data_IF_472464795352
#
_entry.id   IF_472464795352
#
_cell.length_a   1.000
_cell.length_b   1.000
_cell.length_c   1.000
_cell.angle_alpha   90.00
_cell.angle_beta   90.00
_cell.angle_gamma   90.00
#
_symmetry.space_group_name_H-M   'P 1'
#
loop_
_entity.id
_entity.type
_entity.pdbx_description
1 polymer ?
#
# COMPACT_ATOMS: atom_id res chain seq x y z
N UNK A 1 -23.60 1.70 -9.61
CA UNK A 1 -23.18 0.92 -8.95
C UNK A 1 -22.26 1.61 -8.05
N UNK A 2 -22.26 1.92 -6.41
CA UNK A 2 -21.36 2.81 -5.43
C UNK A 2 -20.19 1.98 -5.25
N UNK A 3 -19.00 2.21 -5.49
CA UNK A 3 -17.77 1.58 -5.11
C UNK A 3 -17.81 1.89 -3.54
N UNK A 4 -17.39 0.38 -3.10
CA UNK A 4 -16.84 0.34 -1.43
C UNK A 4 -16.40 1.57 -1.09
N UNK A 5 -15.33 1.82 -1.60
CA UNK A 5 -14.16 2.94 -1.43
C UNK A 5 -14.91 4.70 -1.45
N UNK A 6 -15.91 4.90 -2.35
CA UNK A 6 -16.09 5.63 -2.40
C UNK A 6 -17.68 5.38 -1.01
N UNK A 7 -18.09 4.65 -1.05
CA UNK A 7 -19.34 4.74 0.13
C UNK A 7 -18.42 4.89 1.80
N UNK A 8 -16.90 4.78 1.42
CA UNK A 8 -16.22 4.49 2.86
C UNK A 8 -16.41 6.22 2.80
N UNK A 9 -15.73 6.79 2.23
CA UNK A 9 -15.64 8.32 2.34
C UNK A 9 -16.58 9.44 2.54
N UNK A 10 -17.73 8.46 1.55
CA UNK A 10 -19.07 9.01 1.72
C UNK A 10 -19.51 9.22 3.78
N UNK A 11 -19.09 7.82 4.14
CA UNK A 11 -19.68 7.60 5.55
C UNK A 11 -18.57 8.16 6.81
N UNK A 12 -17.75 8.46 5.79
CA UNK A 12 -16.35 9.05 6.87
C UNK A 12 -16.82 11.04 6.78
N UNK A 13 -17.30 11.32 5.42
CA UNK A 13 -17.97 13.00 5.57
C UNK A 13 -19.39 13.10 6.64
N UNK A 14 -20.24 11.90 6.64
CA UNK A 14 -21.13 12.30 7.05
C UNK A 14 -21.51 11.74 8.32
N UNK A 15 -20.38 11.25 8.87
CA UNK A 15 -20.91 10.42 10.31
C UNK A 15 -19.51 11.10 11.18
N UNK A 16 -18.22 11.26 10.23
CA UNK A 16 -17.50 12.12 11.30
C UNK A 16 -17.21 13.56 11.07
N UNK A 17 -17.30 14.55 9.60
CA UNK A 17 -17.04 15.73 9.80
C UNK A 17 -18.56 15.99 9.72
N UNK A 18 -19.76 15.31 9.89
CA UNK A 18 -21.23 15.91 10.02
C UNK A 18 -21.93 16.39 8.59
N UNK A 19 -21.58 16.07 7.37
CA UNK A 19 -21.89 16.58 6.25
C UNK A 19 -23.38 15.56 6.06
N UNK A 20 -24.33 16.39 6.47
CA UNK A 20 -26.27 16.17 5.87
C UNK A 20 -26.57 15.28 4.69
N UNK A 21 -25.80 16.17 3.55
CA UNK A 21 -26.10 15.33 2.08
C UNK A 21 -24.51 14.69 1.62
N UNK A 22 -24.83 13.54 1.28
CA UNK A 22 -23.69 13.16 0.34
C UNK A 22 -24.49 12.60 -0.77
N UNK A 23 -24.13 13.17 -2.07
CA UNK A 23 -23.61 12.46 -2.96
C UNK A 23 -22.76 11.54 -4.13
N UNK A 24 -22.55 10.93 -4.53
CA UNK A 24 -21.94 9.87 -5.37
C UNK A 24 -21.97 9.85 -6.94
N UNK A 25 -20.92 10.02 -7.79
CA UNK A 25 -21.05 9.61 -8.74
C UNK A 25 -21.64 10.66 -9.55
N UNK A 26 -21.46 11.89 -9.32
CA UNK A 26 -21.80 13.20 -9.86
C UNK A 26 -21.44 13.51 -11.33
N UNK A 27 -21.96 13.47 -11.74
CA UNK A 27 -21.76 14.18 -13.36
C UNK A 27 -21.33 15.44 -13.41
N UNK A 28 -20.24 16.13 -13.70
CA UNK A 28 -20.20 17.85 -13.76
C UNK A 28 -20.46 18.55 -15.13
N UNK A 29 -20.86 17.41 -16.08
CA UNK A 29 -21.43 18.10 -17.35
C UNK A 29 -20.60 19.57 -17.81
N UNK A 30 -19.69 19.45 -17.87
CA UNK A 30 -18.81 20.43 -18.42
C UNK A 30 -17.31 20.00 -18.85
N UNK A 31 -17.35 18.59 -18.86
CA UNK A 31 -17.09 17.31 -19.50
C UNK A 31 -17.38 16.03 -19.22
N UNK A 32 -16.34 14.52 -20.12
CA UNK A 32 -16.78 13.62 -19.96
C UNK A 32 -16.29 13.27 -18.44
N UNK A 33 -16.99 13.53 -17.20
CA UNK A 33 -15.92 13.60 -15.73
C UNK A 33 -16.98 13.27 -14.66
N UNK A 34 -16.16 12.60 -13.74
CA UNK A 34 -17.49 12.11 -12.45
C UNK A 34 -16.34 12.61 -11.59
N UNK A 35 -17.32 13.20 -10.40
CA UNK A 35 -16.74 13.57 -9.06
C UNK A 35 -17.24 12.39 -8.29
N UNK A 36 -16.23 11.48 -7.62
CA UNK A 36 -16.70 10.36 -6.96
C UNK A 36 -17.64 10.41 -5.84
N UNK A 37 -16.95 11.39 -5.14
CA UNK A 37 -18.29 11.69 -3.65
C UNK A 37 -18.22 13.29 -3.99
N UNK A 38 -19.43 13.69 -3.78
CA UNK A 38 -19.74 14.86 -2.82
C UNK A 38 -20.14 15.49 -1.63
N UNK A 39 -19.57 16.09 -0.94
CA UNK A 39 -20.47 16.23 0.31
C UNK A 39 -21.01 17.56 0.85
N UNK A 40 -22.10 17.93 1.46
CA UNK A 40 -22.86 19.35 1.32
C UNK A 40 -22.45 19.55 3.07
N UNK A 41 -22.01 20.75 3.02
CA UNK A 41 -22.65 21.20 4.64
C UNK A 41 -23.55 22.48 4.95
N UNK A 42 -24.47 22.44 5.26
CA UNK A 42 -26.15 23.69 5.04
C UNK A 42 -25.73 24.22 6.47
N UNK A 43 -25.98 25.77 6.04
CA UNK A 43 -26.26 26.05 7.20
C UNK A 43 -27.62 27.35 6.85
N UNK A 44 -28.78 27.73 7.80
CA UNK A 44 -29.70 28.67 7.23
C UNK A 44 -30.47 28.15 5.56
N UNK A 45 -30.53 26.43 5.29
CA UNK A 45 -30.89 26.08 4.08
C UNK A 45 -29.84 26.49 2.78
N UNK A 46 -28.58 27.00 3.11
CA UNK A 46 -27.56 27.69 1.81
C UNK A 46 -26.35 26.40 2.43
N UNK A 47 -25.59 26.01 1.08
CA UNK A 47 -24.30 25.07 1.53
C UNK A 47 -23.43 26.60 1.55
N UNK A 48 -22.96 26.09 2.80
CA UNK A 48 -21.76 26.76 3.33
C UNK A 48 -20.30 26.58 3.07
N UNK A 49 -20.18 24.93 2.83
CA UNK A 49 -18.92 24.09 2.95
C UNK A 49 -19.56 22.78 2.15
N UNK A 50 -18.30 22.35 1.08
CA UNK A 50 -18.59 21.58 0.25
C UNK A 50 -17.10 20.73 0.01
N UNK A 51 -17.05 19.32 0.12
CA UNK A 51 -15.92 18.60 0.02
C UNK A 51 -16.33 17.55 -1.33
N UNK A 52 -15.26 17.58 -1.90
CA UNK A 52 -15.46 16.79 -3.62
C UNK A 52 -14.39 16.05 -3.85
N UNK A 53 -14.76 14.73 -3.44
CA UNK A 53 -13.34 13.89 -2.97
C UNK A 53 -13.53 12.78 -4.58
N UNK A 54 -12.30 12.63 -4.71
CA UNK A 54 -11.95 11.73 -5.93
C UNK A 54 -10.99 10.22 -5.20
N UNK A 55 -11.75 9.50 -5.13
CA UNK A 55 -11.34 8.20 -4.62
C UNK A 55 -10.77 6.91 -5.78
N UNK A 56 -9.76 6.60 -4.78
CA UNK A 56 -8.69 5.42 -5.83
C UNK A 56 -8.76 4.36 -4.34
N UNK A 57 -9.70 3.56 -4.27
CA UNK A 57 -9.49 2.50 -3.32
C UNK A 57 -9.19 1.42 -3.99
N UNK A 58 -8.07 1.03 -4.53
CA UNK A 58 -7.38 0.30 -5.47
C UNK A 58 -6.11 -0.74 -4.34
N UNK A 59 -6.20 -2.06 -4.22
CA UNK A 59 -5.46 -2.94 -3.49
C UNK A 59 -3.82 -2.33 -3.76
N UNK A 60 -3.50 -1.97 -4.71
CA UNK A 60 -1.92 -0.90 -5.36
C UNK A 60 -2.00 0.79 -4.99
N UNK A 61 -3.64 0.89 -4.69
CA UNK A 61 -3.66 2.18 -4.32
C UNK A 61 -3.35 2.58 -5.82
N UNK A 62 -2.96 4.11 -5.19
CA UNK A 62 -2.82 5.23 -6.69
C UNK A 62 -1.48 4.50 -7.83
N UNK A 63 -1.27 3.50 -7.41
CA UNK A 63 -0.02 3.03 -8.44
C UNK A 63 -0.91 2.44 -9.97
N UNK A 64 -2.14 2.07 -10.16
CA UNK A 64 -2.52 1.87 -11.13
C UNK A 64 -2.58 2.37 -12.46
N UNK A 65 -2.50 3.68 -12.63
CA UNK A 65 -2.05 4.42 -13.47
C UNK A 65 -1.01 4.21 -14.62
N UNK A 66 -1.18 4.21 -15.46
CA UNK A 66 -0.44 4.03 -16.81
C UNK A 66 -0.36 5.39 -17.41
N UNK A 67 1.15 5.69 -17.88
CA UNK A 67 1.18 6.76 -18.92
C UNK A 67 1.19 8.19 -18.30
N UNK A 68 0.60 9.26 -18.64
CA UNK A 68 0.41 10.68 -18.05
C UNK A 68 -0.33 10.78 -17.19
N UNK A 69 0.13 10.24 -15.83
CA UNK A 69 -0.27 10.70 -14.81
C UNK A 69 -0.74 11.42 -14.20
N UNK A 70 0.20 12.63 -14.01
CA UNK A 70 0.55 13.71 -13.88
C UNK A 70 -0.94 14.69 -14.16
N UNK A 71 -0.62 14.22 -16.01
CA UNK A 71 -1.79 15.03 -16.82
C UNK A 71 -3.16 15.07 -16.61
N UNK A 72 -3.23 13.45 -16.55
CA UNK A 72 -4.58 13.24 -15.79
C UNK A 72 -5.33 13.75 -14.49
N UNK A 73 -4.58 13.73 -13.49
CA UNK A 73 -4.74 13.96 -12.38
C UNK A 73 -5.21 15.69 -12.23
N UNK A 74 -4.01 16.80 -13.02
CA UNK A 74 -4.31 18.08 -13.37
C UNK A 74 -6.04 17.93 -14.05
N UNK A 75 -6.31 17.36 -15.03
CA UNK A 75 -7.15 17.44 -15.75
C UNK A 75 -8.48 17.13 -14.82
N UNK A 76 -8.33 16.19 -13.76
CA UNK A 76 -9.28 15.81 -12.85
C UNK A 76 -9.48 17.07 -11.75
N UNK A 77 -8.69 17.40 -11.26
CA UNK A 77 -8.55 18.48 -10.29
C UNK A 77 -9.22 20.06 -10.77
N UNK A 78 -8.60 20.28 -12.12
CA UNK A 78 -9.05 21.37 -12.11
C UNK A 78 -11.01 21.04 -13.08
N UNK A 79 -11.48 20.23 -13.33
CA UNK A 79 -12.33 20.18 -13.65
C UNK A 79 -13.51 19.88 -12.34
N UNK A 80 -12.96 19.40 -10.97
CA UNK A 80 -13.40 19.36 -9.77
C UNK A 80 -13.89 21.22 -9.27
N UNK A 81 -12.72 21.75 -9.83
CA UNK A 81 -12.58 23.39 -9.17
C UNK A 81 -13.56 23.84 -10.14
N UNK A 82 -13.95 23.97 -11.41
CA UNK A 82 -14.72 24.40 -12.39
C UNK A 82 -16.31 24.19 -12.07
N UNK A 83 -16.57 23.05 -11.58
CA UNK A 83 -17.69 22.39 -10.85
C UNK A 83 -18.19 23.05 -9.76
N UNK A 84 -17.18 23.33 -8.53
CA UNK A 84 -17.20 23.76 -7.67
C UNK A 84 -18.14 25.02 -7.86
N UNK A 85 -16.87 25.71 -8.83
CA UNK A 85 -17.18 27.46 -8.73
C UNK A 85 -18.37 27.86 -9.01
N UNK A 86 -18.54 26.68 -10.55
CA UNK A 86 -20.02 26.83 -10.71
C UNK A 86 -21.08 26.55 -9.59
N UNK A 87 -21.40 25.55 -9.36
CA UNK A 87 -22.78 24.75 -9.16
C UNK A 87 -22.24 25.46 -7.44
N UNK A 88 -21.89 25.63 -6.81
CA UNK A 88 -21.38 26.14 -5.39
C UNK A 88 -20.94 27.40 -4.62
N UNK A 89 -21.21 28.72 -5.70
CA UNK A 89 -20.81 29.76 -5.67
C UNK A 89 -20.60 30.57 -4.42
N UNK A 90 -19.85 30.77 -3.43
CA UNK A 90 -19.12 31.08 -2.15
C UNK A 90 -19.13 30.23 -1.48
N UNK A 91 -19.38 28.95 -1.16
CA UNK A 91 -19.01 27.86 -0.67
C UNK A 91 -17.57 27.78 -0.30
N UNK A 92 -17.19 27.27 0.75
CA UNK A 92 -15.61 27.00 1.08
C UNK A 92 -15.70 25.62 0.64
N UNK A 93 -14.91 25.60 -0.37
CA UNK A 93 -14.26 24.24 -0.94
C UNK A 93 -13.21 23.40 -0.14
N UNK A 94 -13.64 22.14 -0.04
CA UNK A 94 -12.34 21.37 0.34
C UNK A 94 -12.55 20.34 -0.87
N UNK A 95 -11.33 20.27 -1.88
CA UNK A 95 -10.87 19.38 -2.81
C UNK A 95 -10.08 18.36 -2.21
N UNK A 96 -10.26 16.75 -2.08
CA UNK A 96 -9.68 15.93 -1.67
C UNK A 96 -9.30 14.71 -2.47
N UNK A 97 -8.29 14.26 -2.39
CA UNK A 97 -7.77 12.95 -3.09
C UNK A 97 -7.77 11.53 -1.81
N UNK A 98 -8.38 10.86 -2.19
CA UNK A 98 -8.17 9.35 -0.92
C UNK A 98 -7.65 7.94 -1.86
N UNK A 99 -6.52 7.83 -1.18
CA UNK A 99 -6.05 6.69 -1.72
C UNK A 99 -5.60 6.12 -0.34
N UNK A 100 -6.05 4.11 -0.18
CA UNK A 100 -5.08 3.80 1.06
C UNK A 100 -3.79 4.04 1.16
N UNK A 101 -3.17 3.52 -0.11
CA UNK A 101 -1.59 3.43 -0.34
C UNK A 101 -1.18 4.28 -1.48
N UNK A 102 -0.17 4.98 -1.02
CA UNK A 102 0.36 5.57 -2.52
C UNK A 102 2.25 5.54 -2.52
N UNK A 103 2.63 5.21 -3.41
CA UNK A 103 3.97 4.79 -3.31
C UNK A 103 5.04 5.95 -3.09
N UNK A 104 6.29 5.90 -2.31
CA UNK A 104 6.70 7.21 -2.85
C UNK A 104 7.10 7.92 -3.96
N UNK A 105 7.48 6.87 -4.85
CA UNK A 105 7.72 6.97 -6.88
C UNK A 105 6.60 7.95 -7.09
N UNK A 106 5.55 7.48 -6.65
CA UNK A 106 3.91 7.85 -7.29
C UNK A 106 3.90 9.67 -6.47
N UNK A 107 4.07 9.67 -5.55
CA UNK A 107 4.08 11.17 -5.04
C UNK A 107 5.23 12.02 -5.47
N UNK A 108 6.10 12.08 -6.33
CA UNK A 108 7.98 12.48 -6.70
C UNK A 108 7.11 12.58 -8.22
N UNK A 109 6.58 11.52 -8.97
CA UNK A 109 5.90 12.16 -9.92
C UNK A 109 4.32 13.16 -10.07
N UNK A 110 3.88 13.12 -8.70
CA UNK A 110 2.81 14.47 -8.79
C UNK A 110 3.54 15.06 -8.11
N UNK A 111 4.10 15.78 -7.66
CA UNK A 111 4.53 16.58 -6.79
C UNK A 111 4.33 17.96 -7.19
N UNK A 112 4.63 18.21 -8.91
CA UNK A 112 4.71 19.30 -9.33
C UNK A 112 2.83 19.34 -9.36
N UNK A 113 2.21 18.90 -9.67
CA UNK A 113 0.70 19.07 -9.48
C UNK A 113 0.35 19.39 -8.13
N UNK A 114 0.63 19.20 -6.80
CA UNK A 114 0.24 19.11 -5.60
C UNK A 114 0.69 20.69 -5.47
N UNK A 115 1.88 20.77 -6.10
CA UNK A 115 2.81 22.88 -5.66
C UNK A 115 1.70 23.21 -6.32
N UNK A 116 1.21 22.95 -7.44
CA UNK A 116 0.42 23.86 -8.00
C UNK A 116 -0.93 24.28 -7.95
N UNK A 117 -1.23 22.75 -6.98
CA UNK A 117 -3.11 22.89 -6.25
C UNK A 117 -2.75 22.85 -4.98
N UNK A 118 -1.97 23.44 -4.09
CA UNK A 118 -1.78 23.50 -2.71
C UNK A 118 -3.33 23.48 -1.80
N UNK A 119 -4.72 23.43 -2.35
CA UNK A 119 -6.18 23.68 -1.89
C UNK A 119 -6.59 22.41 -2.39
N UNK A 120 -5.60 21.63 -2.45
CA UNK A 120 -5.86 19.49 -3.19
C UNK A 120 -5.69 19.38 -1.59
N UNK A 121 -6.42 18.40 -1.26
CA UNK A 121 -5.66 17.62 0.47
C UNK A 121 -5.86 16.34 -0.26
N UNK A 122 -4.47 15.63 -0.01
CA UNK A 122 -3.88 14.12 -0.27
C UNK A 122 -4.22 13.77 1.04
N UNK A 123 -5.60 12.55 1.18
CA UNK A 123 -5.65 12.00 1.90
C UNK A 123 -5.41 10.19 1.32
N UNK A 124 -3.88 10.43 2.32
CA UNK A 124 -3.40 8.77 1.58
C UNK A 124 -2.51 8.76 3.33
N UNK A 125 -2.27 7.11 2.62
CA UNK A 125 -0.97 6.40 4.06
C UNK A 125 -1.83 6.35 4.97
N UNK A 126 -0.80 7.21 6.53
CA UNK A 126 -1.31 7.34 7.62
C UNK A 126 -2.45 8.06 7.68
N UNK A 127 -2.78 9.12 6.75
CA UNK A 127 -3.92 10.24 6.72
C UNK A 127 -5.12 9.33 6.41
N UNK A 128 -5.07 8.34 5.68
CA UNK A 128 -6.07 7.66 5.22
C UNK A 128 -6.80 6.49 6.69
N UNK A 129 -5.56 6.14 6.82
CA UNK A 129 -5.76 4.88 8.15
C UNK A 129 -6.21 5.64 9.25
N UNK A 130 -5.88 6.86 9.86
CA UNK A 130 -6.40 7.87 10.34
C UNK A 130 -7.85 8.14 10.61
N UNK A 131 -8.53 8.60 8.90
CA UNK A 131 -9.54 8.73 8.89
C UNK A 131 -10.35 7.37 9.02
N UNK A 132 -10.15 6.60 8.62
CA UNK A 132 -10.85 5.40 9.00
C UNK A 132 -10.58 4.77 10.02
N UNK A 133 -10.08 5.54 10.81
CA UNK A 133 -9.76 4.93 12.21
C UNK A 133 -11.03 5.68 13.73
N UNK A 134 -11.18 6.63 12.67
CA UNK A 134 -11.93 7.84 13.34
C UNK A 134 -13.39 7.23 13.15
N UNK A 135 -13.88 7.50 11.70
CA UNK A 135 -15.33 6.38 11.51
C UNK A 135 -15.38 5.01 12.25
N UNK A 136 -14.29 4.10 12.42
CA UNK A 136 -14.70 3.05 13.10
C UNK A 136 -14.88 2.78 14.44
N UNK A 137 -14.35 3.88 15.32
CA UNK A 137 -14.72 4.73 16.55
C UNK A 137 -15.79 5.29 16.98
N UNK A 138 -16.53 5.75 15.73
CA UNK A 138 -18.07 6.25 15.90
C UNK A 138 -18.90 5.37 15.58
N UNK A 139 -18.82 4.59 14.38
CA UNK A 139 -19.11 2.62 14.24
C UNK A 139 -19.29 1.89 15.13
N UNK A 140 -18.62 1.65 16.47
CA UNK A 140 -18.28 1.69 17.71
C UNK A 140 -19.61 2.02 18.40
N UNK A 141 -19.59 3.17 18.53
CA UNK A 141 -20.56 3.78 19.79
C UNK A 141 -22.00 3.77 18.64
N UNK A 142 -22.05 4.05 17.62
CA UNK A 142 -23.28 3.90 17.22
C UNK A 142 -24.23 2.99 16.93
N UNK A 143 -25.25 2.15 17.70
CA UNK A 143 -25.82 1.21 17.40
C UNK A 143 -27.18 1.50 16.51
N UNK A 144 -27.54 2.50 15.66
CA UNK A 144 -28.50 2.98 15.80
C UNK A 144 -28.46 1.94 13.78
N UNK A 145 -29.39 1.55 12.74
CA UNK A 145 -29.25 1.50 11.43
C UNK A 145 -28.82 2.50 10.59
N UNK A 146 -27.76 2.54 9.55
CA UNK A 146 -26.94 3.00 8.60
C UNK A 146 -27.28 2.34 7.46
N UNK A 147 -27.53 3.24 6.25
CA UNK A 147 -27.86 3.11 5.34
C UNK A 147 -26.41 2.89 4.54
N UNK A 148 -25.48 3.32 5.37
CA UNK A 148 -24.27 2.72 4.36
C UNK A 148 -23.33 1.63 4.61
N UNK A 149 -23.28 0.39 3.49
CA UNK A 149 -22.76 -0.69 3.62
C UNK A 149 -21.38 -0.47 4.49
N UNK A 150 -20.30 0.23 3.99
CA UNK A 150 -19.43 0.03 4.56
C UNK A 150 -19.26 1.13 6.56
N UNK A 151 -20.09 1.63 6.64
CA UNK A 151 -20.08 1.84 7.77
C UNK A 151 -20.96 0.65 8.46
N UNK A 152 -21.79 0.28 7.78
CA UNK A 152 -22.65 -0.89 8.27
C UNK A 152 -21.53 -2.15 8.82
N UNK A 153 -20.39 -2.38 7.88
CA UNK A 153 -19.00 -3.45 8.14
C UNK A 153 -18.82 -2.95 9.27
N UNK A 154 -18.22 -1.68 9.29
CA UNK A 154 -17.71 -1.21 10.39
C UNK A 154 -18.39 -1.48 11.96
N UNK A 155 -19.34 -1.11 11.91
CA UNK A 155 -20.51 -1.50 12.81
C UNK A 155 -20.48 -3.35 13.30
N UNK A 156 -20.50 -3.72 12.48
CA UNK A 156 -20.13 -5.26 12.56
C UNK A 156 -18.92 -5.41 13.15
N UNK A 157 -17.96 -5.23 12.45
CA UNK A 157 -16.45 -5.69 12.78
C UNK A 157 -16.11 -5.18 14.36
N UNK A 158 -16.53 -4.11 14.31
CA UNK A 158 -16.11 -3.50 16.00
C UNK A 158 -16.93 -3.94 16.97
N UNK A 159 -18.08 -4.46 16.88
CA UNK A 159 -18.63 -5.64 17.70
C UNK A 159 -18.56 -6.75 17.71
N UNK A 160 -17.87 -7.35 16.64
CA UNK A 160 -17.82 -9.42 16.93
C UNK A 160 -17.10 -9.11 18.27
N UNK A 161 -17.05 -10.29 18.97
CA UNK A 161 -16.58 -10.60 20.46
C UNK A 161 -15.02 -10.68 19.75
N UNK A 162 -14.00 -9.85 20.12
CA UNK A 162 -12.42 -10.05 19.94
C UNK A 162 -12.71 -10.93 18.81
N UNK A 163 -12.09 -10.17 17.28
CA UNK A 163 -12.23 -11.50 16.26
C UNK A 163 -11.36 -13.01 16.44
N UNK A 164 -12.13 -13.97 15.86
CA UNK A 164 -11.19 -15.16 15.75
C UNK A 164 -10.12 -15.04 15.43
N UNK A 165 -9.98 -14.13 14.63
CA UNK A 165 -8.18 -13.58 14.07
C UNK A 165 -7.00 -12.97 14.81
N UNK A 166 -8.04 -11.97 15.65
CA UNK A 166 -7.18 -11.59 17.12
C UNK A 166 -7.55 -12.33 18.39
N UNK A 167 -8.01 -13.26 18.69
CA UNK A 167 -8.98 -13.95 19.95
C UNK A 167 -7.29 -14.92 20.20
N UNK A 168 -6.45 -15.19 19.42
CA UNK A 168 -5.21 -15.72 19.22
C UNK A 168 -4.15 -15.02 20.03
N UNK A 169 -4.62 -13.22 19.94
CA UNK A 169 -3.23 -12.04 20.02
C UNK A 169 -2.60 -11.88 21.23
N UNK A 170 -4.69 -12.06 22.78
CA UNK A 170 -4.28 -11.10 23.67
C UNK A 170 -4.81 -12.41 25.35
N UNK A 171 -4.54 -13.64 24.90
CA UNK A 171 -4.29 -14.07 26.37
C UNK A 171 -3.40 -15.37 26.12
N UNK A 172 -2.05 -14.99 26.56
CA UNK A 172 -1.00 -16.08 26.37
C UNK A 172 -0.12 -15.07 26.25
N UNK A 173 1.24 -15.66 27.11
CA UNK A 173 2.24 -15.24 26.51
C UNK A 173 2.68 -16.20 25.90
N UNK A 174 3.07 -17.06 24.43
CA UNK A 174 3.77 -18.53 24.41
C UNK A 174 4.59 -17.80 23.11
N UNK A 175 5.67 -18.26 22.70
CA UNK A 175 6.49 -18.69 21.82
C UNK A 175 5.73 -17.99 20.36
N UNK A 176 6.73 -17.16 19.81
CA UNK A 176 6.37 -16.75 18.29
C UNK A 176 5.78 -17.36 17.63
N UNK A 177 4.76 -17.50 17.00
CA UNK A 177 4.64 -18.19 16.02
C UNK A 177 4.75 -17.86 14.67
N UNK A 178 5.42 -18.90 13.75
CA UNK A 178 6.19 -18.38 12.53
C UNK A 178 5.18 -17.61 11.46
N UNK A 179 3.85 -17.82 11.36
CA UNK A 179 2.70 -17.00 10.63
C UNK A 179 2.70 -15.79 11.38
N UNK A 180 2.97 -15.54 12.33
CA UNK A 180 3.20 -13.78 13.21
C UNK A 180 4.11 -13.35 12.25
N UNK A 181 5.23 -14.21 12.64
CA UNK A 181 6.45 -13.54 12.34
C UNK A 181 6.71 -13.27 10.94
N UNK A 182 6.01 -14.22 10.11
CA UNK A 182 6.32 -14.49 8.46
C UNK A 182 5.29 -12.74 8.24
N UNK A 183 4.16 -12.65 8.67
CA UNK A 183 3.31 -11.65 8.42
C UNK A 183 3.53 -10.17 8.63
N UNK A 184 4.82 -9.81 9.81
CA UNK A 184 5.24 -8.85 10.61
C UNK A 184 6.69 -8.07 9.29
N UNK A 185 6.87 -9.25 8.14
CA UNK A 185 8.19 -8.82 7.72
C UNK A 185 7.46 -9.16 6.02
N UNK A 186 6.51 -9.24 5.59
CA UNK A 186 6.03 -8.69 4.74
C UNK A 186 5.92 -7.33 3.98
N UNK A 187 6.06 -6.32 4.75
CA UNK A 187 6.17 -5.16 4.53
C UNK A 187 7.70 -4.82 4.02
N UNK A 188 8.60 -5.50 4.19
CA UNK A 188 9.96 -5.55 3.33
C UNK A 188 10.87 -4.82 4.22
N UNK A 189 10.26 -3.92 5.60
CA UNK A 189 10.90 -3.44 6.69
C UNK A 189 11.12 -4.41 7.81
N UNK A 190 12.33 -4.57 8.19
CA UNK A 190 12.30 -4.98 9.71
C UNK A 190 11.35 -4.87 10.34
N UNK A 191 10.57 -5.83 11.26
CA UNK A 191 10.03 -5.61 12.36
C UNK A 191 10.81 -4.86 13.62
N UNK A 192 11.89 -5.43 14.13
CA UNK A 192 12.21 -4.97 15.09
C UNK A 192 13.83 -5.00 14.23
N UNK A 193 14.81 -4.68 15.35
CA UNK A 193 16.61 -4.63 15.40
C UNK A 193 16.84 -5.93 15.52
N UNK A 194 16.09 -7.04 15.77
CA UNK A 194 16.82 -8.48 15.92
C UNK A 194 17.05 -9.00 14.92
N UNK A 195 18.18 -9.90 14.99
CA UNK A 195 19.03 -10.46 13.74
C UNK A 195 17.67 -11.15 13.21
N UNK A 196 17.16 -12.21 13.46
CA UNK A 196 15.71 -12.95 12.50
C UNK A 196 14.98 -12.33 11.84
N UNK A 197 14.06 -11.34 12.67
CA UNK A 197 13.11 -10.27 11.86
C UNK A 197 14.03 -9.00 10.72
N UNK A 198 15.28 -8.73 10.88
CA UNK A 198 15.84 -8.03 10.13
C UNK A 198 16.34 -9.37 8.76
N UNK A 199 16.42 -10.53 9.06
CA UNK A 199 16.75 -11.09 7.85
C UNK A 199 15.54 -11.40 7.50
N UNK A 200 14.54 -12.09 7.57
CA UNK A 200 13.34 -12.65 7.26
C UNK A 200 12.77 -11.33 6.63
N UNK A 201 12.81 -10.36 6.71
CA UNK A 201 11.79 -9.00 5.63
C UNK A 201 13.17 -8.90 4.34
N UNK A 202 14.61 -8.57 4.74
CA UNK A 202 15.68 -8.91 3.32
C UNK A 202 15.60 -10.01 2.89
N UNK A 203 15.15 -11.00 3.44
CA UNK A 203 15.19 -12.39 2.15
C UNK A 203 13.62 -12.31 1.36
N UNK A 204 12.41 -11.50 2.22
CA UNK A 204 11.14 -11.97 1.42
C UNK A 204 11.49 -10.08 0.37
N UNK A 205 11.83 -9.19 1.12
CA UNK A 205 12.01 -8.15 -0.13
C UNK A 205 12.94 -8.73 -1.34
N UNK A 206 14.06 -9.23 -0.97
CA UNK A 206 15.20 -9.73 -2.19
C UNK A 206 13.96 -10.42 -3.49
N UNK A 207 13.58 -11.76 -2.56
CA UNK A 207 12.55 -12.92 -3.10
C UNK A 207 11.38 -12.36 -3.84
N UNK A 208 10.93 -10.95 -3.18
CA UNK A 208 9.91 -10.33 -4.16
C UNK A 208 10.36 -9.62 -5.55
N UNK A 209 11.87 -9.33 -5.23
CA UNK A 209 11.77 -8.59 -6.54
C UNK A 209 12.72 -9.54 -7.65
N UNK A 210 12.73 -11.18 -7.21
CA UNK A 210 12.95 -11.92 -8.00
C UNK A 210 12.22 -12.70 -8.53
N UNK A 211 11.21 -12.88 -8.08
CA UNK A 211 9.66 -13.00 -8.64
C UNK A 211 9.10 -12.38 -9.59
N UNK A 212 9.51 -11.50 -9.34
CA UNK A 212 8.44 -10.16 -10.13
C UNK A 212 9.27 -9.52 -11.68
N UNK A 213 11.01 -9.62 -11.45
CA UNK A 213 12.22 -8.86 -12.20
C UNK A 213 13.15 -9.62 -12.89
N UNK A 214 12.91 -10.97 -12.05
CA UNK A 214 14.28 -12.00 -12.10
C UNK A 214 15.20 -11.77 -11.00
N UNK A 215 16.07 -12.89 -11.36
CA UNK A 215 17.49 -12.65 -10.40
C UNK A 215 18.03 -11.49 -10.92
N UNK A 216 18.84 -11.01 -11.86
CA UNK A 216 19.29 -10.29 -12.49
C UNK A 216 19.28 -8.69 -11.93
N UNK A 217 17.81 -8.54 -12.01
CA UNK A 217 16.67 -7.22 -11.77
C UNK A 217 17.04 -7.01 -9.99
N UNK A 218 16.46 -8.03 -9.17
CA UNK A 218 16.57 -7.94 -7.75
C UNK A 218 17.80 -7.93 -7.51
N UNK A 219 19.10 -8.61 -8.02
CA UNK A 219 20.38 -7.96 -7.98
C UNK A 219 20.69 -6.39 -7.97
N UNK A 220 20.59 -5.92 -9.35
CA UNK A 220 20.63 -4.82 -9.24
C UNK A 220 19.91 -3.79 -8.54
N UNK A 221 18.31 -4.29 -7.84
CA UNK A 221 18.29 -3.50 -6.92
C UNK A 221 18.78 -3.22 -5.73
N UNK A 222 19.00 -4.67 -5.24
CA UNK A 222 19.87 -4.48 -3.84
C UNK A 222 21.19 -3.86 -3.92
N UNK A 223 21.65 -3.80 -5.54
CA UNK A 223 22.85 -2.80 -5.03
C UNK A 223 22.70 -1.27 -5.27
N UNK A 224 21.85 -0.77 -5.45
CA UNK A 224 21.27 0.42 -5.95
C UNK A 224 20.28 1.17 -4.40
N UNK A 225 20.11 0.05 -3.10
CA UNK A 225 19.52 0.09 -1.92
C UNK A 225 20.61 0.67 -0.93
N UNK A 226 19.87 1.13 0.01
CA UNK A 226 20.71 1.40 1.43
C UNK A 226 21.02 -0.15 2.25
N UNK A 227 20.26 -1.07 1.94
CA UNK A 227 20.90 -2.58 2.41
C UNK A 227 21.48 -3.09 1.97
N UNK A 228 21.97 -3.04 0.30
CA UNK A 228 22.86 -3.68 -0.30
C UNK A 228 22.86 -5.25 -0.43
N UNK A 229 23.63 -5.79 -1.43
CA UNK A 229 23.44 -7.02 -1.68
C UNK A 229 24.14 -8.27 -0.51
N UNK A 230 25.28 -7.63 0.07
CA UNK A 230 25.53 -8.62 0.90
C UNK A 230 24.87 -8.58 2.21
N UNK A 231 23.90 -7.51 2.77
CA UNK A 231 22.96 -8.09 3.83
C UNK A 231 21.93 -9.08 3.06
N UNK A 232 21.25 -8.95 1.82
CA UNK A 232 20.64 -9.95 1.05
C UNK A 232 21.20 -11.47 1.18
N UNK A 233 22.64 -11.64 0.93
CA UNK A 233 23.54 -12.87 0.69
C UNK A 233 23.30 -13.36 2.37
N UNK A 234 24.00 -12.37 3.55
CA UNK A 234 23.71 -12.76 4.71
C UNK A 234 22.31 -13.67 5.26
N UNK A 235 21.12 -12.88 5.23
CA UNK A 235 19.64 -13.14 5.02
C UNK A 235 19.34 -14.32 4.72
N UNK A 236 19.75 -14.77 3.62
CA UNK A 236 19.51 -16.30 2.72
C UNK A 236 20.28 -17.21 3.51
N UNK A 237 21.66 -17.08 3.65
CA UNK A 237 22.79 -17.80 4.80
C UNK A 237 22.06 -18.09 6.12
N UNK A 238 21.16 -17.07 6.91
CA UNK A 238 20.91 -16.99 8.12
C UNK A 238 19.49 -18.26 8.24
N UNK A 239 18.87 -18.56 7.24
CA UNK A 239 17.51 -18.74 6.92
C UNK A 239 18.09 -20.33 6.06
N UNK A 240 19.89 -20.87 6.32
CA UNK A 240 20.18 -22.29 6.03
C UNK A 240 19.70 -22.20 4.14
N UNK A 241 19.55 -21.07 3.47
CA UNK A 241 19.48 -20.99 1.86
C UNK A 241 20.72 -20.66 1.23
N UNK A 242 21.40 -21.33 1.73
CA UNK A 242 23.17 -21.20 1.00
C UNK A 242 23.06 -21.39 -0.51
N UNK A 243 22.55 -22.10 -1.09
CA UNK A 243 21.98 -22.28 -2.49
C UNK A 243 21.41 -21.14 -2.71
N UNK A 244 20.78 -20.87 -2.57
CA UNK A 244 20.05 -19.48 -3.16
C UNK A 244 21.21 -18.23 -2.88
N UNK A 245 21.87 -18.31 -1.69
CA UNK A 245 22.97 -17.11 -1.76
C UNK A 245 24.06 -17.22 -3.09
N UNK A 246 24.86 -18.48 -2.84
CA UNK A 246 25.71 -18.73 -3.68
C UNK A 246 25.44 -18.69 -5.10
N UNK A 247 24.12 -18.60 -5.57
CA UNK A 247 23.38 -18.51 -6.81
C UNK A 247 22.84 -17.04 -7.29
N UNK A 248 23.05 -16.04 -6.22
CA UNK A 248 22.78 -14.84 -6.11
C UNK A 248 24.16 -14.39 -6.68
N UNK A 249 25.04 -14.75 -5.62
CA UNK A 249 26.84 -14.55 -5.85
C UNK A 249 27.51 -14.18 -7.20
N UNK A 250 27.24 -15.50 -7.77
CA UNK A 250 27.37 -16.31 -8.76
C UNK A 250 26.63 -15.42 -10.09
N UNK A 251 25.89 -15.22 -10.54
CA UNK A 251 24.73 -14.57 -11.18
C UNK A 251 25.34 -12.83 -10.95
N UNK A 252 25.81 -12.68 -9.82
CA UNK A 252 26.23 -11.01 -9.79
C UNK A 252 27.43 -11.05 -10.44
N UNK A 253 28.69 -11.29 -10.06
CA UNK A 253 29.53 -11.93 -10.50
C UNK A 253 29.39 -12.09 -12.42
N UNK A 254 29.17 -12.88 -12.46
CA UNK A 254 28.46 -13.08 -13.71
C UNK A 254 28.00 -11.47 -14.60
N UNK A 255 27.11 -10.67 -14.37
CA UNK A 255 26.59 -9.33 -14.71
C UNK A 255 27.80 -8.64 -14.57
N UNK A 256 28.63 -8.58 -13.65
CA UNK A 256 29.34 -7.52 -14.07
C UNK A 256 30.59 -7.39 -15.46
N UNK A 257 30.53 -8.95 -15.57
CA UNK A 257 31.29 -9.70 -16.57
C UNK A 257 30.88 -9.20 -17.92
N UNK A 258 29.73 -9.12 -17.78
CA UNK A 258 28.61 -9.10 -19.41
C UNK A 258 28.49 -7.66 -19.29
N UNK A 259 28.48 -6.73 -17.95
CA UNK A 259 28.27 -5.19 -18.33
C UNK A 259 29.47 -4.53 -18.63
N UNK A 260 30.78 -5.58 -18.68
CA UNK A 260 32.00 -4.52 -19.05
C UNK A 260 31.82 -4.66 -20.68
N UNK A 261 31.48 -5.67 -21.07
CA UNK A 261 31.48 -6.33 -22.45
C UNK A 261 30.31 -6.01 -23.56
N UNK A 262 29.79 -5.36 -22.93
CA UNK A 262 28.24 -4.47 -23.60
C UNK A 262 27.36 -5.28 -24.16
N UNK A 263 28.01 -6.90 -23.67
CA UNK A 263 26.96 -8.13 -24.89
C UNK A 263 25.39 -8.22 -24.40
N UNK A 264 24.73 -7.40 -24.61
CA UNK A 264 23.19 -7.97 -24.38
C UNK A 264 22.38 -9.04 -25.09
N UNK A 265 23.22 -9.77 -25.35
CA UNK A 265 22.83 -11.17 -25.98
C UNK A 265 23.39 -12.37 -25.13
N UNK A 266 24.26 -11.95 -24.30
CA UNK A 266 24.64 -12.45 -23.32
C UNK A 266 24.11 -12.19 -21.93
N UNK A 267 23.36 -11.03 -21.40
CA UNK A 267 22.70 -10.27 -20.62
C UNK A 267 21.17 -11.21 -20.15
N UNK A 268 20.76 -11.17 -21.82
CA UNK A 268 19.58 -11.77 -21.98
C UNK A 268 19.64 -13.89 -21.66
N UNK A 269 21.09 -14.05 -22.01
CA UNK A 269 21.01 -15.03 -21.97
C UNK A 269 21.32 -15.84 -20.03
N UNK A 270 21.62 -15.16 -19.35
CA UNK A 270 22.41 -14.82 -18.29
C UNK A 270 20.83 -14.81 -17.68
N UNK A 271 20.27 -14.21 -17.63
CA UNK A 271 18.89 -13.60 -17.09
C UNK A 271 17.68 -14.31 -16.43
N UNK A 272 17.72 -15.13 -18.43
CA UNK A 272 16.73 -16.16 -18.67
C UNK A 272 17.43 -17.44 -17.72
N UNK A 273 18.49 -17.95 -18.09
CA UNK A 273 19.07 -18.82 -17.24
C UNK A 273 18.99 -18.98 -15.41
N UNK A 274 19.55 -17.70 -14.94
CA UNK A 274 19.53 -17.52 -13.45
C UNK A 274 18.59 -17.74 -13.16
N UNK A 275 17.54 -16.74 -13.78
CA UNK A 275 16.00 -16.48 -12.79
C UNK A 275 15.32 -18.47 -13.14
N UNK A 276 15.50 -19.03 -14.14
CA UNK A 276 15.30 -20.29 -14.13
C UNK A 276 15.86 -21.51 -12.83
N UNK A 277 17.18 -20.78 -12.64
CA UNK A 277 18.05 -21.64 -11.90
C UNK A 277 17.42 -20.87 -10.29
N UNK A 278 16.68 -20.39 -10.20
CA UNK A 278 16.49 -19.40 -8.73
C UNK A 278 15.14 -19.62 -8.72
N UNK A 279 14.27 -20.05 -9.34
CA UNK A 279 12.93 -20.85 -9.02
C UNK A 279 13.02 -22.10 -9.09
N UNK A 280 13.67 -22.96 -9.78
CA UNK A 280 13.92 -24.15 -8.96
C UNK A 280 14.68 -24.40 -7.55
N UNK A 281 14.98 -23.54 -7.04
CA UNK A 281 15.24 -23.79 -5.56
C UNK A 281 14.27 -23.79 -4.63
N UNK A 282 12.64 -23.39 -4.96
CA UNK A 282 11.72 -23.42 -4.39
C UNK A 282 11.66 -22.56 -2.61
N UNK A 283 12.80 -21.24 -3.02
CA UNK A 283 12.86 -20.27 -1.78
C UNK A 283 11.59 -19.94 -1.26
N UNK A 284 10.73 -19.92 -1.18
CA UNK A 284 9.40 -19.97 -0.67
C UNK A 284 9.22 -21.00 0.45
N UNK A 285 9.02 -21.96 -0.06
CA UNK A 285 8.93 -23.29 0.62
C UNK A 285 9.68 -23.73 2.00
N UNK A 286 10.71 -23.34 1.32
CA UNK A 286 11.99 -23.66 1.65
C UNK A 286 12.47 -22.49 2.81
N UNK A 287 11.98 -21.38 3.29
CA UNK A 287 11.85 -20.28 3.99
C UNK A 287 11.03 -20.50 4.92
N UNK A 288 9.78 -20.86 4.63
CA UNK A 288 8.90 -21.19 5.05
C UNK A 288 9.39 -22.12 6.26
N UNK A 289 9.54 -23.13 6.20
CA UNK A 289 10.40 -24.31 6.76
C UNK A 289 11.60 -24.09 7.52
N UNK A 290 12.40 -23.25 7.34
CA UNK A 290 13.51 -22.58 7.77
C UNK A 290 13.06 -21.29 8.82
N UNK A 291 12.20 -20.74 8.80
CA UNK A 291 11.74 -19.81 9.97
C UNK A 291 11.29 -20.67 11.36
N UNK A 292 10.15 -21.69 10.80
CA UNK A 292 9.80 -22.63 11.53
C UNK A 292 10.67 -22.71 12.62
N UNK A 293 12.12 -23.95 12.11
CA UNK A 293 13.17 -24.25 12.41
C UNK A 293 14.09 -23.44 13.48
N UNK A 294 14.55 -22.38 12.76
CA UNK A 294 15.24 -21.25 12.97
C UNK A 294 14.09 -20.44 15.24
N UNK A 295 12.71 -20.31 14.33
CA UNK A 295 12.11 -19.93 15.51
C UNK A 295 11.97 -20.59 16.71
N UNK A 296 11.83 -21.93 16.91
CA UNK A 296 12.03 -22.97 17.77
C UNK A 296 12.94 -23.44 17.98
N UNK A 297 14.53 -23.12 17.21
CA UNK A 297 15.77 -23.21 18.11
C UNK A 297 16.35 -21.70 18.91
N UNK A 298 16.26 -20.44 18.40
CA UNK A 298 16.68 -19.21 18.53
C UNK A 298 15.40 -18.42 18.63
N UNK A 299 14.69 -18.27 19.61
CA UNK A 299 13.26 -17.85 19.47
C UNK A 299 14.08 -16.03 20.11
N UNK A 300 15.20 -16.03 20.72
CA UNK A 300 15.64 -14.57 20.99
C UNK A 300 15.84 -13.96 19.91
N UNK A 301 15.74 -14.67 18.55
CA UNK A 301 16.28 -13.58 17.25
C UNK A 301 15.13 -13.00 16.71
N UNK A 302 13.85 -13.16 17.09
CA UNK A 302 12.60 -12.59 16.64
C UNK A 302 11.98 -11.77 18.33
N UNK A 303 11.32 -10.49 17.62
CA UNK A 303 10.65 -10.00 18.55
C UNK A 303 9.22 -10.44 19.25
#
# INVERSE_FOLDING_TARGET
MIDIGEDLVGAYLREVVGCPVIQFNVRTGVAQGEIDVVALQLSGGRVTEVWLCEVSTHTSGLGGYQGNVAGKFRTKIESVKAYADATYPGATRHIEVWSPKVRPAMLRKLEDVWSEHVDVELVANEEYAARVGALAQIARKTTSYSDSPSFRLLQILTRLPANPLQAQASARQPKADPLDVWNRATSGTPYSAKVGDVALARVLLFHGYAENGGLPEAIQVATETEFGLNEALAAYRYFDLGAAADLIESTFSAQLGVWEREDTAAETRLAQSSSQAYGSLDVEARLTTALAKRLSAEPQDFA
#
